data_IF_756195289599
#
_entry.id   IF_756195289599
#
_cell.length_a   1.000
_cell.length_b   1.000
_cell.length_c   1.000
_cell.angle_alpha   90.00
_cell.angle_beta   90.00
_cell.angle_gamma   90.00
#
_symmetry.space_group_name_H-M   'P 1'
#
loop_
_entity.id
_entity.type
_entity.pdbx_description
1 polymer ?
#
# COMPACT_ATOMS: atom_id res chain seq x y z
N UNK A 1 -24.55 0.25 -1.31
CA UNK A 1 -23.36 0.37 -0.17
C UNK A 1 -21.75 0.66 -1.36
N UNK A 2 -21.18 1.49 -0.32
CA UNK A 2 -19.51 1.81 -0.67
C UNK A 2 -19.05 1.53 -0.11
N UNK A 3 -17.43 0.77 -0.10
CA UNK A 3 -16.89 0.48 1.26
C UNK A 3 -15.46 1.11 0.38
N UNK A 4 -15.13 2.50 0.89
CA UNK A 4 -13.96 3.28 0.66
C UNK A 4 -12.97 3.16 1.32
N UNK A 5 -12.06 2.36 1.05
CA UNK A 5 -10.76 2.26 1.64
C UNK A 5 -9.67 2.89 1.27
N UNK A 6 -9.61 3.85 2.56
CA UNK A 6 -8.19 4.81 2.27
C UNK A 6 -6.99 4.32 2.89
N UNK A 7 -6.13 3.35 2.11
CA UNK A 7 -4.86 2.75 3.34
C UNK A 7 -4.52 3.30 3.63
N UNK A 8 -3.88 3.45 5.21
CA UNK A 8 -3.32 4.27 5.95
C UNK A 8 -3.49 5.54 6.42
N UNK A 9 -4.09 6.30 5.67
CA UNK A 9 -4.58 7.87 5.83
C UNK A 9 -4.65 8.65 7.60
N UNK A 10 -4.00 9.59 7.98
CA UNK A 10 -3.62 10.41 8.54
C UNK A 10 -4.71 11.03 8.69
N UNK A 11 -5.66 11.03 10.34
CA UNK A 11 -6.51 11.82 10.09
C UNK A 11 -6.39 13.30 10.49
N UNK A 12 -5.53 13.26 11.36
CA UNK A 12 -5.10 14.61 11.85
C UNK A 12 -4.70 15.54 10.87
N UNK A 13 -4.17 15.30 9.82
CA UNK A 13 -3.28 15.82 8.52
C UNK A 13 -4.64 16.27 7.64
N UNK A 14 -5.77 15.38 7.65
CA UNK A 14 -6.69 16.04 6.85
C UNK A 14 -7.60 16.77 7.32
N UNK A 15 -7.72 16.35 8.79
CA UNK A 15 -8.62 17.79 9.74
C UNK A 15 -7.56 18.92 9.47
N UNK A 16 -6.01 19.41 9.67
CA UNK A 16 -5.76 20.03 9.73
C UNK A 16 -5.79 20.89 8.54
N UNK A 17 -5.98 20.14 7.05
CA UNK A 17 -5.90 20.85 6.10
C UNK A 17 -7.92 21.51 5.80
N UNK A 18 -8.39 20.75 6.45
CA UNK A 18 -9.97 20.91 6.72
C UNK A 18 -10.19 22.19 6.88
N UNK A 19 -9.02 22.34 8.21
CA UNK A 19 -9.04 23.93 9.17
C UNK A 19 -8.69 24.86 8.28
N UNK A 20 -7.93 24.99 7.12
CA UNK A 20 -7.25 25.81 6.55
C UNK A 20 -8.31 26.02 5.36
N UNK A 21 -9.53 25.13 5.06
CA UNK A 21 -10.60 25.81 4.23
C UNK A 21 -10.32 24.84 2.79
N UNK A 22 -9.31 24.14 3.33
CA UNK A 22 -8.90 22.91 2.05
C UNK A 22 -10.22 21.79 1.96
N UNK A 23 -10.15 20.77 1.03
CA UNK A 23 -10.61 19.38 1.27
C UNK A 23 -11.88 19.40 2.07
N UNK A 24 -13.06 20.25 0.95
CA UNK A 24 -14.17 20.62 1.36
C UNK A 24 -15.28 19.39 1.35
N UNK A 25 -15.35 17.95 0.14
CA UNK A 25 -15.66 17.08 0.28
C UNK A 25 -15.21 15.96 1.21
N UNK A 26 -13.94 16.14 2.10
CA UNK A 26 -13.32 15.59 2.69
C UNK A 26 -14.37 15.58 4.08
N UNK A 27 -14.15 17.06 4.19
CA UNK A 27 -14.81 17.71 5.72
C UNK A 27 -16.42 17.34 5.74
N UNK A 28 -17.73 17.18 4.21
CA UNK A 28 -18.79 16.34 4.15
C UNK A 28 -18.55 15.07 4.63
N UNK A 29 -17.95 14.27 4.10
CA UNK A 29 -17.63 13.02 4.84
C UNK A 29 -17.61 12.53 6.15
N UNK A 30 -16.65 13.52 6.47
CA UNK A 30 -16.58 13.60 8.15
C UNK A 30 -17.42 14.50 8.81
N UNK A 31 -18.36 14.64 8.74
CA UNK A 31 -19.12 15.64 9.12
C UNK A 31 -19.60 14.44 10.84
N UNK A 32 -20.28 13.74 9.95
CA UNK A 32 -20.87 12.62 11.20
C UNK A 32 -19.49 12.35 12.66
N UNK A 33 -20.00 11.54 13.10
CA UNK A 33 -18.74 10.95 13.86
C UNK A 33 -17.56 10.04 13.39
N UNK A 34 -16.59 10.49 13.50
CA UNK A 34 -15.07 9.18 13.41
C UNK A 34 -15.07 8.67 14.74
N UNK A 35 -15.04 7.58 14.12
CA UNK A 35 -14.98 6.39 15.39
C UNK A 35 -13.48 5.95 15.07
N UNK A 36 -12.58 5.15 16.27
CA UNK A 36 -11.56 5.06 16.36
C UNK A 36 -11.53 3.34 15.73
N UNK A 37 -10.54 2.86 15.24
CA UNK A 37 -10.52 1.46 15.28
C UNK A 37 -8.94 1.15 15.91
N UNK A 38 -8.95 0.00 16.76
CA UNK A 38 -7.75 -0.79 17.73
C UNK A 38 -7.17 -1.71 16.80
N UNK A 39 -6.28 -2.10 16.14
CA UNK A 39 -5.19 -2.80 15.33
C UNK A 39 -4.36 -4.18 16.63
N UNK A 40 -3.76 -4.70 16.00
CA UNK A 40 -2.84 -5.37 16.76
C UNK A 40 -2.24 -4.56 17.58
N UNK A 41 -1.30 -4.94 18.98
CA UNK A 41 -0.45 -4.53 19.89
C UNK A 41 0.88 -4.03 19.23
N UNK A 42 1.26 -5.39 18.72
CA UNK A 42 2.73 -5.63 18.60
C UNK A 42 3.18 -4.94 17.16
N UNK A 43 4.02 -3.91 16.96
CA UNK A 43 4.10 -2.88 15.75
C UNK A 43 4.57 -3.91 14.62
N UNK A 44 5.50 -5.03 14.80
CA UNK A 44 5.55 -6.01 13.65
C UNK A 44 3.95 -6.82 13.00
N UNK A 45 3.52 -6.63 13.58
CA UNK A 45 2.22 -7.05 12.82
C UNK A 45 1.29 -5.48 12.59
N UNK A 46 1.80 -4.47 12.30
CA UNK A 46 1.05 -3.22 12.22
C UNK A 46 1.32 -3.31 10.42
N UNK A 47 1.00 -4.30 10.04
CA UNK A 47 1.81 -4.39 8.69
C UNK A 47 -0.28 -4.09 7.40
N UNK A 48 -0.26 -3.43 6.67
CA UNK A 48 -1.71 -3.13 5.94
C UNK A 48 -2.37 -4.49 5.74
N UNK A 49 -1.42 -5.11 4.96
CA UNK A 49 -2.14 -6.71 4.35
C UNK A 49 -2.40 -7.49 5.77
N UNK A 50 -1.93 -7.32 6.71
CA UNK A 50 -2.61 -7.98 7.76
C UNK A 50 -4.47 -7.56 8.60
N UNK A 51 -3.81 -5.89 8.28
CA UNK A 51 -5.23 -5.48 8.83
C UNK A 51 -6.46 -5.48 8.03
N UNK A 52 -6.12 -5.36 6.40
CA UNK A 52 -7.13 -5.46 5.73
C UNK A 52 -7.60 -7.15 5.49
N UNK A 53 -6.98 -7.60 5.85
CA UNK A 53 -7.53 -8.77 6.49
C UNK A 53 -8.08 -9.71 7.62
N UNK A 54 -7.84 -9.04 8.41
CA UNK A 54 -8.80 -8.66 9.37
C UNK A 54 -10.11 -8.03 9.31
N UNK A 55 -10.17 -6.70 8.65
CA UNK A 55 -11.27 -6.09 8.07
C UNK A 55 -12.34 -7.05 7.15
N UNK A 56 -11.39 -7.60 6.46
CA UNK A 56 -12.20 -8.71 5.34
C UNK A 56 -12.75 -10.16 6.11
N UNK A 57 -12.38 -10.69 7.00
CA UNK A 57 -13.01 -12.15 7.30
C UNK A 57 -13.40 -11.66 8.92
N UNK A 58 -13.29 -10.87 9.81
CA UNK A 58 -13.51 -10.47 11.04
C UNK A 58 -12.83 -11.05 12.54
N UNK A 59 -11.69 -11.99 11.46
CA UNK A 59 -10.56 -12.44 12.71
C UNK A 59 -9.54 -12.13 12.79
N UNK A 60 -9.04 -11.83 14.34
CA UNK A 60 -7.51 -11.25 14.65
C UNK A 60 -6.63 -12.07 13.42
N UNK A 61 -5.26 -11.16 14.09
CA UNK A 61 -4.05 -11.90 13.12
C UNK A 61 -3.82 -13.53 13.52
N UNK A 62 -3.94 -13.33 15.07
CA UNK A 62 -3.79 -14.65 15.91
C UNK A 62 -4.88 -15.87 15.94
N UNK A 63 -6.00 -15.82 14.65
CA UNK A 63 -7.02 -16.41 14.75
C UNK A 63 -6.94 -16.54 12.34
N UNK A 64 -6.35 -15.40 11.93
CA UNK A 64 -6.37 -16.01 10.96
C UNK A 64 -4.98 -16.26 10.00
N UNK A 65 -4.09 -15.85 10.70
CA UNK A 65 -2.46 -16.14 10.65
C UNK A 65 -2.12 -15.92 9.11
N UNK A 66 -2.65 -15.31 8.47
CA UNK A 66 -2.37 -14.37 7.26
C UNK A 66 -1.09 -13.49 7.40
N UNK A 67 0.35 -13.74 7.56
CA UNK A 67 1.28 -12.60 7.83
C UNK A 67 1.81 -12.20 6.92
N UNK A 68 1.59 -12.36 5.47
CA UNK A 68 2.11 -11.85 4.16
C UNK A 68 1.81 -11.50 3.42
N UNK A 69 1.47 -10.56 2.30
CA UNK A 69 0.79 -9.98 1.03
C UNK A 69 0.64 -11.24 0.51
N UNK A 70 -0.51 -11.87 0.13
CA UNK A 70 -0.72 -12.83 -1.08
C UNK A 70 -1.01 -14.14 0.07
N UNK A 71 -0.49 -14.52 1.14
CA UNK A 71 -0.82 -15.72 1.61
C UNK A 71 -1.87 -15.86 1.80
N UNK A 72 -3.30 -15.16 1.87
CA UNK A 72 -4.67 -15.02 1.61
C UNK A 72 -5.15 -16.04 0.53
N UNK A 73 -4.61 -15.95 -0.34
CA UNK A 73 -5.21 -17.17 -1.52
C UNK A 73 -4.64 -18.56 -1.13
N UNK A 74 -4.00 -19.16 -0.52
CA UNK A 74 -3.70 -20.69 0.30
C UNK A 74 -4.40 -20.65 1.48
N UNK A 75 -5.23 -19.54 2.39
CA UNK A 75 -5.82 -19.62 3.28
C UNK A 75 -7.61 -20.13 2.92
N UNK A 76 -8.21 -21.45 2.47
CA UNK A 76 -8.99 -21.48 1.81
C UNK A 76 -10.10 -22.03 2.61
N UNK A 77 -9.23 -22.43 4.39
CA UNK A 77 -10.05 -22.24 5.09
C UNK A 77 -10.95 -20.75 5.82
N UNK A 78 -11.09 -19.83 5.59
CA UNK A 78 -11.09 -18.53 5.61
C UNK A 78 -12.14 -17.76 4.66
N UNK A 79 -13.03 -17.21 5.27
CA UNK A 79 -14.05 -16.73 4.26
C UNK A 79 -14.17 -15.40 4.16
N UNK A 80 -13.96 -14.50 3.41
CA UNK A 80 -13.66 -13.11 3.17
C UNK A 80 -15.55 -12.66 3.12
N UNK A 81 -15.38 -11.43 3.37
CA UNK A 81 -16.77 -10.62 3.44
C UNK A 81 -17.60 -11.00 1.75
N UNK A 82 -16.31 -10.68 1.22
CA UNK A 82 -17.32 -11.15 -0.33
C UNK A 82 -17.97 -12.17 -0.57
N UNK A 83 -17.46 -13.35 -0.25
CA UNK A 83 -18.25 -14.45 -0.48
C UNK A 83 -19.37 -14.85 0.44
N UNK A 84 -19.22 -14.02 1.60
CA UNK A 84 -20.47 -14.02 2.27
C UNK A 84 -21.80 -13.18 2.09
N UNK A 85 -21.67 -11.83 1.61
CA UNK A 85 -22.58 -11.21 1.34
C UNK A 85 -22.99 -12.13 -0.18
N UNK A 86 -22.14 -12.75 -0.95
CA UNK A 86 -22.50 -13.18 -2.37
C UNK A 86 -23.71 -14.26 -2.14
N UNK A 87 -23.28 -15.27 -1.14
CA UNK A 87 -23.83 -15.89 -0.53
C UNK A 87 -25.14 -15.75 0.23
N UNK A 88 -25.29 -14.52 0.90
CA UNK A 88 -26.20 -14.13 1.21
C UNK A 88 -27.28 -13.07 0.15
N UNK A 89 -27.02 -13.31 -1.57
CA UNK A 89 -27.46 -12.87 -2.45
C UNK A 89 -27.37 -11.52 -2.79
N UNK A 90 -26.28 -10.62 -2.26
CA UNK A 90 -26.03 -9.80 -2.73
C UNK A 90 -24.89 -9.44 -3.99
N UNK A 91 -25.05 -8.77 -4.91
CA UNK A 91 -24.17 -8.69 -6.29
C UNK A 91 -22.82 -7.76 -5.31
N UNK A 92 -21.34 -8.38 -6.23
CA UNK A 92 -20.45 -7.32 -5.44
C UNK A 92 -19.82 -7.06 -6.91
N UNK A 93 -19.21 -5.67 -6.23
CA UNK A 93 -17.98 -5.24 -7.41
C UNK A 93 -16.82 -4.70 -5.91
N UNK A 94 -15.64 -5.26 -6.86
CA UNK A 94 -14.42 -4.42 -6.25
C UNK A 94 -13.06 -4.32 -6.91
N UNK A 95 -12.61 -3.14 -6.44
CA UNK A 95 -11.83 -2.62 -6.93
C UNK A 95 -10.55 -2.79 -5.85
N UNK A 96 -9.32 -3.31 -6.64
CA UNK A 96 -7.67 -3.04 -5.74
C UNK A 96 -8.19 -3.75 -4.52
N UNK A 97 -9.47 -4.57 -4.09
CA UNK A 97 -9.18 -4.55 -2.18
C UNK A 97 -8.14 -5.64 -1.78
N UNK A 98 -7.11 -5.40 -0.90
CA UNK A 98 -6.02 -5.23 -0.82
C UNK A 98 -5.74 -6.56 0.21
N UNK A 99 -4.98 -7.76 -0.28
CA UNK A 99 -4.93 -8.91 -0.04
C UNK A 99 -5.90 -9.50 0.46
N UNK A 100 -6.93 -9.87 -0.73
CA UNK A 100 -8.24 -10.31 -0.89
C UNK A 100 -7.82 -11.57 -2.02
N UNK A 101 -8.44 -13.03 -1.84
CA UNK A 101 -8.66 -13.74 -3.17
C UNK A 101 -9.94 -13.46 -3.64
N UNK A 102 -10.17 -13.32 -4.99
CA UNK A 102 -11.19 -13.40 -5.73
C UNK A 102 -12.40 -14.86 -5.84
N UNK A 103 -12.74 -15.14 -5.28
CA UNK A 103 -13.60 -16.44 -4.87
C UNK A 103 -15.07 -16.38 -5.01
N UNK A 104 -15.38 -15.23 -5.74
CA UNK A 104 -16.92 -15.22 -6.12
C UNK A 104 -17.18 -15.76 -7.11
N UNK A 105 -18.47 -16.02 -7.26
CA UNK A 105 -19.29 -17.00 -8.61
C UNK A 105 -19.71 -16.70 -9.61
N UNK A 106 -19.70 -14.96 -9.18
CA UNK A 106 -21.23 -14.20 -10.13
C UNK A 106 -20.54 -12.62 -9.82
N UNK A 107 -19.30 -12.11 -9.52
CA UNK A 107 -18.87 -10.89 -9.44
C UNK A 107 -19.42 -9.98 -10.36
N UNK A 108 -20.19 -8.81 -9.94
CA UNK A 108 -20.13 -8.04 -11.12
C UNK A 108 -19.14 -7.48 -12.00
N UNK A 109 -18.04 -6.79 -10.94
CA UNK A 109 -16.39 -6.88 -11.43
C UNK A 109 -15.79 -7.61 -9.95
N UNK A 110 -14.61 -7.98 -10.58
CA UNK A 110 -13.37 -7.81 -9.39
C UNK A 110 -12.07 -7.52 -9.94
N UNK A 111 -11.45 -6.64 -9.79
CA UNK A 111 -9.78 -6.22 -10.40
C UNK A 111 -9.19 -5.90 -8.79
N UNK A 112 -8.64 -7.52 -9.09
CA UNK A 112 -7.52 -7.39 -7.23
C UNK A 112 -6.38 -6.33 -7.45
N UNK A 113 -5.92 -6.65 -6.57
CA UNK A 113 -4.99 -5.72 -6.22
C UNK A 113 -3.61 -6.17 -6.55
N UNK A 114 -2.72 -5.23 -7.23
CA UNK A 114 -1.31 -5.75 -7.87
C UNK A 114 -0.52 -7.04 -7.53
N UNK A 115 -0.92 -7.04 -6.28
CA UNK A 115 0.44 -8.18 -5.60
C UNK A 115 -0.12 -9.04 -5.03
N UNK A 116 -1.80 -9.43 -4.93
CA UNK A 116 -2.13 -10.89 -5.00
C UNK A 116 -2.58 -11.70 -6.21
N UNK A 117 -1.91 -12.39 -6.12
CA UNK A 117 -2.23 -13.71 -7.67
C UNK A 117 -3.55 -14.57 -7.44
N UNK A 118 -4.45 -13.68 -7.46
CA UNK A 118 -5.52 -14.45 -7.99
C UNK A 118 -6.19 -13.61 -9.30
N UNK A 119 -8.05 -14.36 -9.99
CA UNK A 119 -7.93 -14.01 -10.84
C UNK A 119 -8.63 -12.45 -11.01
N UNK A 120 -8.96 -11.73 -11.80
CA UNK A 120 -10.13 -10.43 -12.00
C UNK A 120 -11.39 -11.18 -12.87
N UNK A 121 -12.47 -10.87 -12.30
CA UNK A 121 -13.98 -10.75 -12.68
C UNK A 121 -14.31 -9.91 -13.72
N UNK A 122 -15.18 -10.32 -14.67
CA UNK A 122 -16.02 -9.06 -15.58
C UNK A 122 -15.46 -9.20 -16.80
N UNK A 123 -15.45 -8.52 -17.90
CA UNK A 123 -15.32 -8.70 -19.19
C UNK A 123 -13.91 -9.25 -19.65
N UNK A 124 -13.64 -9.74 -20.68
CA UNK A 124 -12.43 -9.69 -21.24
C UNK A 124 -11.68 -9.21 -21.03
N UNK A 125 -11.85 -7.60 -21.21
CA UNK A 125 -11.06 -6.43 -21.32
C UNK A 125 -10.93 -5.81 -19.70
N UNK A 126 -11.68 -5.96 -19.15
CA UNK A 126 -11.20 -6.10 -17.36
C UNK A 126 -10.42 -6.59 -17.15
N UNK A 127 -10.50 -8.26 -17.56
CA UNK A 127 -9.33 -9.03 -17.39
C UNK A 127 -8.26 -8.52 -17.68
N UNK A 128 -7.75 -8.24 -19.03
CA UNK A 128 -6.39 -7.94 -19.53
C UNK A 128 -6.05 -6.83 -19.13
N UNK A 129 -6.96 -5.44 -18.62
CA UNK A 129 -6.60 -4.26 -18.10
C UNK A 129 -5.75 -4.65 -16.29
N UNK A 130 -6.59 -4.98 -15.46
CA UNK A 130 -6.23 -6.05 -14.40
C UNK A 130 -4.50 -6.32 -14.58
N UNK A 131 -4.37 -7.47 -15.50
CA UNK A 131 -2.98 -8.07 -16.00
C UNK A 131 -2.14 -6.93 -16.26
N UNK A 132 -2.52 -5.75 -16.67
CA UNK A 132 -1.97 -4.94 -17.10
C UNK A 132 -1.26 -3.93 -16.41
N UNK A 133 -2.55 -3.80 -15.47
CA UNK A 133 -1.65 -2.79 -14.08
C UNK A 133 -1.32 -4.24 -13.20
N UNK A 134 -1.23 -4.87 -13.36
CA UNK A 134 -0.59 -5.93 -12.20
C UNK A 134 1.13 -5.83 -12.95
N UNK A 135 1.44 -5.86 -13.81
CA UNK A 135 2.53 -5.93 -14.51
C UNK A 135 3.42 -4.57 -14.39
N UNK A 136 2.53 -3.54 -14.41
CA UNK A 136 3.01 -2.19 -14.47
C UNK A 136 3.95 -1.93 -12.90
N UNK A 137 2.33 -2.03 -12.07
CA UNK A 137 3.21 -2.00 -10.47
C UNK A 137 4.59 -3.09 -10.18
N UNK A 138 3.95 -3.90 -10.58
CA UNK A 138 4.81 -5.18 -9.80
C UNK A 138 6.73 -5.06 -10.84
N UNK A 139 6.45 -4.62 -11.98
CA UNK A 139 7.74 -4.27 -12.90
C UNK A 139 8.20 -2.82 -13.22
N UNK A 140 7.74 -1.90 -12.23
CA UNK A 140 8.18 -0.41 -12.00
C UNK A 140 9.49 -0.73 -12.01
N UNK A 141 10.57 -1.67 -11.18
CA UNK A 141 11.89 -1.31 -11.11
C UNK A 141 12.76 -1.87 -11.86
N UNK A 142 12.31 -2.35 -13.30
CA UNK A 142 12.51 -2.89 -14.15
C UNK A 142 12.77 -2.03 -16.09
N UNK A 143 11.84 -1.13 -15.67
CA UNK A 143 11.13 -0.27 -16.44
C UNK A 143 10.73 -0.97 -17.56
N UNK A 144 10.56 -2.64 -17.94
CA UNK A 144 9.82 -3.15 -19.00
C UNK A 144 8.80 -3.29 -19.32
N UNK A 145 7.86 -2.34 -19.66
CA UNK A 145 6.58 -2.90 -20.33
C UNK A 145 6.58 -3.27 -21.69
N UNK A 146 5.84 -4.44 -21.33
CA UNK A 146 5.53 -5.22 -23.27
C UNK A 146 4.66 -4.16 -23.47
N UNK A 147 4.60 -3.88 -25.22
CA UNK A 147 4.00 -2.75 -26.02
C UNK A 147 2.85 -3.36 -25.87
N UNK A 148 1.95 -4.46 -25.60
CA UNK A 148 0.67 -4.78 -25.27
C UNK A 148 -0.04 -3.94 -23.96
N UNK A 149 1.03 -4.07 -23.11
CA UNK A 149 0.64 -4.04 -21.48
C UNK A 149 -0.16 -2.30 -21.66
N UNK A 150 1.41 -1.78 -22.58
CA UNK A 150 1.07 -0.18 -22.52
C UNK A 150 -0.06 -0.04 -23.64
N UNK A 151 -0.62 -0.77 -24.33
CA UNK A 151 -1.68 -0.12 -24.85
C UNK A 151 -2.92 -0.88 -24.40
N UNK A 152 -3.10 -2.02 -23.74
CA UNK A 152 -4.13 -1.90 -22.31
C UNK A 152 -4.50 -1.20 -21.45
N UNK A 153 -3.89 -0.19 -21.64
CA UNK A 153 -3.44 0.61 -20.00
C UNK A 153 -3.77 2.04 -20.92
N UNK A 154 -3.36 2.33 -22.28
CA UNK A 154 -4.10 3.66 -22.64
C UNK A 154 -5.35 3.18 -23.30
N UNK A 155 -5.94 2.07 -23.64
CA UNK A 155 -7.30 1.58 -23.72
C UNK A 155 -8.18 1.91 -22.96
N UNK A 156 -7.54 1.58 -21.52
CA UNK A 156 -8.41 1.33 -19.87
C UNK A 156 -8.27 3.47 -20.24
N UNK A 157 -7.37 3.66 -20.22
CA UNK A 157 -7.60 5.18 -20.21
C UNK A 157 -9.29 6.00 -20.80
N UNK A 158 -8.45 5.76 -22.45
CA UNK A 158 -9.88 6.07 -23.34
C UNK A 158 -10.89 5.65 -22.76
N UNK A 159 -11.64 4.33 -22.68
CA UNK A 159 -12.69 3.86 -22.45
C UNK A 159 -13.16 4.43 -20.82
N UNK A 160 -12.14 4.56 -19.73
CA UNK A 160 -12.70 4.33 -18.63
C UNK A 160 -12.52 6.04 -18.02
N UNK A 161 -11.74 7.27 -18.47
CA UNK A 161 -11.96 7.93 -18.15
C UNK A 161 -12.14 9.07 -18.58
N UNK A 162 -13.71 9.59 -17.25
CA UNK A 162 -14.79 10.34 -18.21
C UNK A 162 -13.82 11.74 -18.76
N UNK A 163 -14.53 12.58 -19.84
CA UNK A 163 -13.93 13.50 -20.48
C UNK A 163 -13.91 14.78 -18.91
N UNK A 164 -14.59 15.12 -18.26
CA UNK A 164 -14.33 16.03 -17.84
C UNK A 164 -13.44 16.02 -16.45
N UNK A 165 -12.71 14.68 -16.30
CA UNK A 165 -11.28 14.80 -16.05
C UNK A 165 -10.21 14.92 -16.78
N UNK A 166 -10.11 14.76 -17.92
CA UNK A 166 -8.96 14.80 -18.52
C UNK A 166 -8.18 16.31 -18.35
N UNK A 167 -8.75 17.42 -18.04
CA UNK A 167 -8.06 18.31 -17.76
C UNK A 167 -6.81 18.11 -16.33
N UNK A 168 -7.45 16.79 -15.68
CA UNK A 168 -6.72 17.08 -14.16
C UNK A 168 -5.64 16.21 -14.38
N UNK A 169 -6.17 14.92 -15.07
CA UNK A 169 -5.06 14.05 -15.34
C UNK A 169 -3.80 15.09 -16.70
N UNK A 170 -4.38 15.83 -17.42
CA UNK A 170 -3.55 16.75 -18.23
C UNK A 170 -2.03 17.67 -17.11
N UNK A 171 -2.97 18.23 -15.97
CA UNK A 171 -1.98 18.55 -15.05
C UNK A 171 -1.57 17.91 -13.96
N UNK A 172 -1.64 16.50 -13.82
CA UNK A 172 -1.04 15.47 -13.30
C UNK A 172 -0.16 14.91 -13.58
N UNK A 173 -0.23 14.73 -15.22
CA UNK A 173 0.71 14.08 -16.83
C UNK A 173 1.86 14.98 -16.67
N UNK A 174 1.43 16.63 -16.62
CA UNK A 174 2.80 17.34 -16.87
C UNK A 174 3.65 17.31 -15.78
N UNK A 175 3.01 17.54 -14.51
CA UNK A 175 4.16 17.18 -13.43
C UNK A 175 4.61 15.88 -12.91
N UNK A 176 4.21 14.39 -13.97
CA UNK A 176 4.43 13.11 -13.47
C UNK A 176 5.48 12.92 -12.63
N UNK A 177 6.61 13.73 -13.14
CA UNK A 177 8.13 13.51 -12.19
C UNK A 177 8.14 14.24 -11.10
N UNK A 178 7.33 15.07 -10.09
CA UNK A 178 7.09 15.26 -9.00
C UNK A 178 6.80 14.47 -8.06
N UNK A 179 7.06 14.41 -6.83
CA UNK A 179 6.91 13.46 -5.57
C UNK A 179 5.66 13.47 -6.09
N UNK A 180 5.13 12.27 -5.41
CA UNK A 180 3.55 11.73 -5.26
C UNK A 180 2.77 11.69 -6.53
N UNK A 181 2.62 12.49 -7.57
CA UNK A 181 1.96 12.45 -8.68
C UNK A 181 1.86 11.23 -9.22
N UNK A 182 2.64 10.45 -9.46
CA UNK A 182 2.59 9.12 -10.21
C UNK A 182 1.36 8.17 -9.05
N UNK A 183 1.61 8.25 -8.23
CA UNK A 183 0.59 7.81 -7.10
C UNK A 183 -0.48 8.27 -6.93
N UNK A 184 -0.76 9.45 -6.68
CA UNK A 184 -1.99 10.41 -7.56
C UNK A 184 -2.88 9.52 -8.64
N UNK A 185 -2.33 9.89 -9.80
CA UNK A 185 -2.56 9.50 -11.06
C UNK A 185 -3.22 7.59 -11.05
N UNK A 186 -2.30 7.22 -10.80
CA UNK A 186 -3.05 5.58 -10.60
C UNK A 186 -4.24 5.24 -9.92
N UNK A 187 -4.46 6.23 -8.70
CA UNK A 187 -5.41 6.25 -7.95
C UNK A 187 -6.80 6.41 -8.38
N UNK A 188 -6.50 7.75 -8.94
CA UNK A 188 -7.53 8.70 -10.04
C UNK A 188 -8.13 7.60 -11.31
N UNK A 189 -7.04 6.94 -11.79
CA UNK A 189 -7.70 5.67 -12.99
C UNK A 189 -8.86 4.70 -12.15
N UNK A 190 -8.16 4.47 -11.08
CA UNK A 190 -8.65 3.24 -10.16
C UNK A 190 -10.13 3.71 -10.58
N UNK A 191 -10.57 5.01 -10.07
CA UNK A 191 -11.66 5.49 -9.39
C UNK A 191 -12.68 5.79 -10.88
N UNK A 192 -11.70 6.04 -11.92
CA UNK A 192 -12.83 6.37 -13.07
C UNK A 192 -13.25 4.95 -13.82
N UNK A 193 -12.29 3.71 -13.51
CA UNK A 193 -12.89 2.28 -14.00
C UNK A 193 -13.80 2.10 -12.64
N UNK A 194 -13.83 2.81 -11.36
CA UNK A 194 -14.81 2.57 -10.67
C UNK A 194 -16.15 2.69 -10.79
N UNK A 195 -15.98 4.01 -10.81
CA UNK A 195 -17.35 4.74 -11.13
C UNK A 195 -18.08 4.71 -12.28
N UNK A 196 -17.06 4.43 -13.42
CA UNK A 196 -17.82 3.43 -14.99
C UNK A 196 -18.36 2.10 -14.99
N UNK A 197 -17.67 1.15 -13.98
CA UNK A 197 -18.24 -0.27 -13.80
C UNK A 197 -19.47 -0.05 -12.60
N UNK A 198 -19.52 0.88 -11.64
CA UNK A 198 -20.79 1.08 -10.45
C UNK A 198 -21.64 1.53 -11.37
N UNK A 199 -21.98 2.38 -12.05
CA UNK A 199 -23.13 2.71 -12.76
C UNK A 199 -23.44 2.25 -13.80
N UNK A 200 -22.63 1.25 -14.64
CA UNK A 200 -23.05 0.47 -15.50
C UNK A 200 -23.62 -1.25 -14.85
N UNK A 201 -23.01 -1.43 -13.75
CA UNK A 201 -23.67 -3.47 -12.81
C UNK A 201 -24.16 -3.28 -11.98
N UNK A 202 -23.99 -1.68 -10.84
CA UNK A 202 -24.82 -1.38 -9.82
C UNK A 202 -24.99 -2.37 -9.22
N UNK A 203 -23.97 -3.18 -8.11
CA UNK A 203 -23.67 -3.72 -7.43
C UNK A 203 -24.28 -3.44 -5.93
N UNK A 204 -24.88 -3.97 -5.27
CA UNK A 204 -25.55 -3.90 -3.62
C UNK A 204 -24.56 -3.57 -2.85
N UNK A 205 -22.63 -4.49 -2.79
CA UNK A 205 -21.87 -3.89 -1.91
C UNK A 205 -20.76 -3.61 -3.33
N UNK A 206 -20.33 -2.48 -3.00
CA UNK A 206 -18.96 -2.43 -3.72
C UNK A 206 -17.50 -1.69 -3.13
N UNK A 207 -16.34 -2.66 -3.26
CA UNK A 207 -15.31 -2.38 -2.29
C UNK A 207 -14.11 -1.57 -3.50
N UNK A 208 -13.73 -0.20 -2.64
CA UNK A 208 -12.97 0.69 -3.33
C UNK A 208 -11.56 0.89 -2.74
N UNK A 209 -10.79 0.35 -3.13
CA UNK A 209 -9.05 0.72 -2.23
C UNK A 209 -8.44 1.54 -3.02
N UNK A 210 -7.72 2.62 -1.91
CA UNK A 210 -6.37 3.26 -2.42
C UNK A 210 -5.63 3.03 -1.83
N UNK A 211 -4.15 2.69 -2.00
CA UNK A 211 -2.69 2.86 -1.83
C UNK A 211 -2.06 4.32 -2.03
N UNK A 212 -2.16 4.65 -2.65
CA UNK A 212 -1.33 6.01 -3.28
C UNK A 212 -1.23 7.15 -2.06
N UNK A 213 -2.31 7.18 -1.13
CA UNK A 213 -2.13 8.24 -0.04
C UNK A 213 -0.78 7.71 1.09
N UNK A 214 -1.18 5.90 1.88
CA UNK A 214 0.03 5.40 2.04
C UNK A 214 1.49 5.52 2.06
N UNK A 215 1.71 5.25 0.46
CA UNK A 215 2.49 5.38 -0.52
C UNK A 215 3.18 6.82 -0.16
N UNK A 216 2.34 7.64 -0.30
CA UNK A 216 2.86 8.93 -0.19
C UNK A 216 3.17 9.72 1.13
N UNK A 217 2.70 8.82 2.59
CA UNK A 217 2.93 9.32 3.68
C UNK A 217 3.68 8.56 4.11
N UNK A 218 4.45 7.51 3.60
CA UNK A 218 5.87 6.76 3.92
C UNK A 218 6.85 7.98 3.51
N UNK A 219 6.83 8.42 2.73
CA UNK A 219 7.85 8.95 1.93
C UNK A 219 8.09 10.83 1.72
N UNK A 220 6.82 10.99 2.20
CA UNK A 220 6.89 12.65 2.06
C UNK A 220 5.87 13.42 3.20
N UNK A 221 5.83 12.90 4.29
CA UNK A 221 4.92 13.60 5.48
C UNK A 221 5.76 14.69 6.14
N UNK A 222 7.29 14.83 5.76
CA UNK A 222 8.36 16.13 6.36
C UNK A 222 7.47 17.04 5.52
N UNK A 223 6.96 16.90 4.26
CA UNK A 223 6.77 18.18 3.54
C UNK A 223 5.49 18.44 3.41
N UNK A 224 4.79 17.60 4.39
CA UNK A 224 3.60 18.32 4.38
C UNK A 224 3.10 19.66 5.13
N UNK A 225 2.20 20.60 5.03
CA UNK A 225 2.26 21.86 5.67
C UNK A 225 1.52 21.94 7.06
N UNK A 226 1.12 20.39 7.33
CA UNK A 226 0.47 20.26 8.70
C UNK A 226 1.48 19.28 9.62
N UNK A 227 3.13 18.99 9.30
CA UNK A 227 3.55 18.52 9.63
C UNK A 227 4.31 19.60 10.55
N UNK A 228 4.10 19.25 12.00
CA UNK A 228 5.40 20.37 13.12
C UNK A 228 6.31 20.08 13.73
N UNK A 229 6.97 18.68 13.27
CA UNK A 229 8.45 18.33 13.60
C UNK A 229 9.58 19.32 13.36
N UNK A 230 10.70 18.35 13.37
CA UNK A 230 11.86 19.51 13.17
C UNK A 230 12.27 18.85 11.47
N UNK A 231 12.02 17.71 11.74
CA UNK A 231 12.56 17.14 10.15
C UNK A 231 12.54 17.58 8.86
N UNK A 232 13.29 17.28 7.92
CA UNK A 232 12.75 18.02 6.50
C UNK A 232 13.49 16.90 5.64
N UNK A 233 12.68 16.57 4.60
CA UNK A 233 12.90 16.49 3.29
C UNK A 233 14.50 16.99 2.32
N UNK A 234 15.28 16.27 1.69
CA UNK A 234 16.45 16.95 1.25
C UNK A 234 15.75 17.96 -0.11
N UNK A 235 15.81 18.64 -0.10
CA UNK A 235 16.04 19.31 -1.75
C UNK A 235 15.98 18.68 -3.12
N UNK A 236 16.67 17.79 -3.09
CA UNK A 236 17.01 17.08 -4.44
C UNK A 236 15.99 15.28 -4.35
N UNK A 237 15.63 15.26 -2.78
CA UNK A 237 14.28 14.20 -2.59
C UNK A 237 13.11 14.75 -2.90
N UNK A 238 12.71 15.90 -2.73
CA UNK A 238 11.16 16.54 -2.33
C UNK A 238 11.73 18.02 -1.85
N UNK A 239 11.14 18.82 -2.96
CA UNK A 239 11.39 20.27 -2.87
C UNK A 239 10.80 20.66 -1.79
N UNK A 240 11.08 21.81 -0.71
CA UNK A 240 10.94 22.23 0.22
C UNK A 240 8.94 23.37 -0.03
N UNK A 241 9.07 23.26 -0.83
CA UNK A 241 7.66 24.47 -1.48
C UNK A 241 6.98 22.99 -2.19
N UNK A 242 6.83 22.01 -2.32
CA UNK A 242 6.28 20.66 -2.56
C UNK A 242 5.38 20.04 -1.71
N UNK A 243 4.22 19.87 -1.43
CA UNK A 243 3.43 19.52 -0.56
C UNK A 243 2.72 18.13 -1.47
N UNK A 244 3.35 16.89 -1.21
CA UNK A 244 2.96 15.70 -2.10
C UNK A 244 1.79 14.97 -1.48
N UNK A 245 1.72 15.51 0.43
CA UNK A 245 0.44 14.98 0.97
C UNK A 245 -0.39 15.93 0.89
N UNK A 246 -0.75 17.11 0.51
CA UNK A 246 -2.10 17.83 -0.01
C UNK A 246 -2.48 17.61 -1.26
N UNK A 247 -1.66 17.67 -2.08
CA UNK A 247 -1.78 17.05 -3.54
C UNK A 247 -2.54 15.60 -3.48
N UNK A 248 -2.29 14.53 -3.04
CA UNK A 248 -2.65 13.27 -3.12
C UNK A 248 -4.17 13.10 -2.07
N UNK A 249 -4.23 13.79 -1.24
CA UNK A 249 -5.77 14.34 -0.47
C UNK A 249 -6.58 15.58 -1.09
N UNK A 250 -6.22 16.34 -1.86
CA UNK A 250 -7.14 16.81 -3.25
C UNK A 250 -7.51 16.25 -3.90
N UNK A 251 -6.57 15.08 -4.96
CA UNK A 251 -6.65 14.27 -5.68
C UNK A 251 -8.31 13.52 -4.74
N UNK A 252 -8.18 13.11 -3.40
CA UNK A 252 -8.65 11.85 -2.52
C UNK A 252 -10.51 12.76 -2.75
N UNK A 253 -9.97 13.95 -2.04
CA UNK A 253 -11.71 14.97 -2.06
C UNK A 253 -12.31 15.22 -3.36
N UNK A 254 -11.20 15.16 -4.40
CA UNK A 254 -12.25 14.84 -5.99
C UNK A 254 -13.00 13.77 -6.30
N UNK A 255 -12.43 13.00 -5.85
CA UNK A 255 -13.33 11.16 -5.49
C UNK A 255 -14.31 11.05 -4.94
N UNK A 256 -14.21 11.46 -3.75
CA UNK A 256 -15.18 11.48 -2.64
C UNK A 256 -16.36 12.08 -2.73
N UNK A 257 -16.43 13.58 -3.86
CA UNK A 257 -17.29 14.34 -4.31
C UNK A 257 -18.14 13.39 -5.41
N UNK A 258 -17.40 13.09 -6.19
CA UNK A 258 -18.16 11.80 -6.87
C UNK A 258 -18.85 10.80 -6.45
N UNK A 259 -18.29 10.35 -5.45
CA UNK A 259 -19.13 9.34 -4.51
C UNK A 259 -19.88 9.88 -3.81
N UNK A 260 -19.91 11.00 -3.16
CA UNK A 260 -20.86 11.71 -2.77
C UNK A 260 -22.19 11.98 -3.59
N UNK A 261 -21.81 12.20 -5.08
CA UNK A 261 -22.66 12.32 -5.58
C UNK A 261 -23.43 11.67 -5.98
N UNK A 262 -23.51 10.37 -6.12
CA UNK A 262 -24.14 9.22 -6.08
C UNK A 262 -25.17 8.73 -5.53
N UNK A 263 -25.00 9.14 -3.88
CA UNK A 263 -26.37 9.49 -3.12
C UNK A 263 -26.41 7.96 -2.05
N UNK A 264 -25.17 7.01 -2.52
CA UNK A 264 -24.70 5.37 -1.72
C UNK A 264 -24.63 6.18 -0.69
N UNK A 265 -24.90 5.16 0.37
CA UNK A 265 -24.01 4.75 1.80
C UNK A 265 -22.47 4.85 1.38
N UNK A 266 -21.45 5.95 1.37
CA UNK A 266 -20.26 5.76 1.48
C UNK A 266 -19.51 5.56 3.27
N UNK A 267 -18.98 3.80 3.40
CA UNK A 267 -18.02 3.32 4.89
C UNK A 267 -16.59 3.93 4.35
N UNK A 268 -15.92 4.86 4.83
CA UNK A 268 -14.70 5.06 4.50
C UNK A 268 -14.00 4.49 5.53
N UNK A 269 -12.26 4.03 5.60
CA UNK A 269 -12.11 2.86 6.03
C UNK A 269 -10.72 2.98 6.06
N UNK A 270 -9.59 3.47 7.01
CA UNK A 270 -8.04 3.10 6.83
C UNK A 270 -7.73 2.29 7.19
N UNK A 271 -7.89 1.55 7.79
CA UNK A 271 -7.67 -0.13 8.32
C UNK A 271 -6.64 0.36 9.59
N UNK A 272 -5.12 0.65 9.07
CA UNK A 272 -4.41 1.51 10.46
C UNK A 272 -3.97 2.87 10.28
N UNK A 273 -3.35 4.32 10.47
CA UNK A 273 -2.96 5.17 10.09
C UNK A 273 -1.20 5.00 10.04
N UNK A 274 -0.64 6.43 9.37
CA UNK A 274 0.58 6.43 9.79
C UNK A 274 0.42 7.47 10.50
N UNK A 275 1.53 8.15 11.70
CA UNK A 275 2.45 8.98 11.53
C UNK A 275 3.54 9.44 11.44
N UNK A 276 3.94 10.72 11.84
CA UNK A 276 5.18 10.97 11.46
C UNK A 276 6.18 10.21 11.97
N UNK A 277 7.15 9.97 11.27
CA UNK A 277 8.43 9.08 11.66
C UNK A 277 9.08 9.69 13.04
N UNK A 278 9.94 9.21 13.88
CA UNK A 278 10.92 9.83 14.83
C UNK A 278 12.16 10.53 14.64
N UNK A 279 12.31 9.44 13.57
CA UNK A 279 14.09 10.10 12.69
C UNK A 279 13.96 10.59 11.13
N UNK A 280 14.68 10.99 10.77
CA UNK A 280 15.51 11.18 8.81
C UNK A 280 16.00 9.50 8.74
N UNK A 281 15.18 8.69 7.97
CA UNK A 281 15.99 7.45 7.90
C UNK A 281 16.05 7.06 6.42
N UNK A 282 16.97 7.18 5.99
CA UNK A 282 17.59 6.26 4.84
C UNK A 282 17.63 5.21 4.30
N UNK A 283 17.18 5.05 3.59
CA UNK A 283 16.73 3.26 2.95
C UNK A 283 17.84 3.24 1.46
N UNK A 284 18.12 2.48 1.64
CA UNK A 284 19.47 1.82 0.51
C UNK A 284 19.43 0.68 0.45
N UNK A 285 19.79 -0.10 -1.02
CA UNK A 285 19.38 -1.04 -1.80
C UNK A 285 20.93 -1.72 -2.43
N UNK A 286 21.36 -2.75 -2.95
CA UNK A 286 22.34 -3.46 -3.74
C UNK A 286 21.70 -2.42 -5.16
N UNK A 287 22.57 -1.79 -6.19
CA UNK A 287 22.29 -1.99 -7.36
C UNK A 287 22.38 -3.17 -7.90
N UNK A 288 23.21 -4.07 -7.99
CA UNK A 288 22.93 -5.77 -8.59
C UNK A 288 23.08 -6.15 -7.11
N UNK A 289 22.32 -7.28 -6.42
CA UNK A 289 21.79 -7.77 -5.46
C UNK A 289 23.36 -9.14 -4.97
N UNK A 290 23.17 -9.76 -6.24
CA UNK A 290 24.24 -10.65 -6.61
C UNK A 290 25.48 -10.41 -6.24
N UNK A 291 26.12 -9.31 -7.18
CA UNK A 291 27.21 -9.04 -7.14
C UNK A 291 27.92 -8.24 -6.12
N UNK A 292 26.88 -7.64 -5.12
CA UNK A 292 27.08 -6.92 -4.20
C UNK A 292 27.42 -8.26 -3.07
N UNK A 293 26.22 -8.89 -2.93
CA UNK A 293 26.65 -10.41 -1.95
C UNK A 293 28.05 -11.29 -2.31
N UNK A 294 28.46 -11.46 -3.65
CA UNK A 294 29.53 -11.85 -3.94
C UNK A 294 30.66 -10.85 -3.65
N UNK A 295 31.15 -9.45 -3.63
CA UNK A 295 31.57 -8.95 -2.88
C UNK A 295 31.78 -9.04 -1.28
N UNK A 296 30.65 -9.05 -0.68
CA UNK A 296 30.36 -9.04 0.63
C UNK A 296 31.18 -10.89 0.91
N UNK A 297 31.56 -11.85 0.17
CA UNK A 297 32.37 -13.03 0.35
C UNK A 297 31.26 -14.17 0.16
N UNK A 298 29.96 -14.14 -0.45
CA UNK A 298 29.49 -15.26 -0.10
C UNK A 298 29.84 -16.28 -1.52
N UNK A 299 30.22 -17.20 -1.80
CA UNK A 299 31.21 -17.66 -2.60
C UNK A 299 30.24 -19.44 -2.58
N UNK A 300 28.99 -19.99 -2.05
CA UNK A 300 28.00 -20.67 -2.26
C UNK A 300 27.47 -20.07 -3.45
N UNK A 301 26.66 -20.92 -4.35
CA UNK A 301 25.55 -21.24 -4.80
C UNK A 301 24.20 -20.66 -4.10
N UNK A 302 23.46 -19.47 -4.68
CA UNK A 302 22.27 -18.78 -4.46
C UNK A 302 21.42 -17.90 -5.11
N UNK A 303 20.54 -18.06 -5.06
CA UNK A 303 19.64 -16.86 -6.00
C UNK A 303 19.16 -15.96 -5.06
N UNK A 304 18.81 -14.46 -5.82
CA UNK A 304 17.89 -13.50 -5.05
C UNK A 304 16.82 -13.03 -5.82
N UNK A 305 15.98 -12.61 -5.01
CA UNK A 305 14.83 -11.97 -5.41
C UNK A 305 14.23 -10.54 -4.59
N UNK A 306 14.44 -9.72 -5.46
CA UNK A 306 14.30 -8.64 -4.89
C UNK A 306 12.91 -8.13 -4.49
N UNK A 307 12.66 -7.31 -3.66
CA UNK A 307 11.28 -7.02 -2.79
C UNK A 307 11.32 -5.82 -3.97
N UNK A 308 9.93 -5.08 -2.92
CA UNK A 308 9.14 -4.02 -3.03
C UNK A 308 10.33 -2.66 -3.05
N UNK A 309 10.73 -2.64 -1.37
CA UNK A 309 11.76 -1.58 -0.85
C UNK A 309 13.06 -1.61 -0.85
N UNK A 310 13.86 -1.94 0.36
CA UNK A 310 15.86 -2.01 0.42
C UNK A 310 15.69 -3.94 0.59
N UNK A 311 14.55 -3.97 0.85
CA UNK A 311 14.46 -5.75 1.67
C UNK A 311 14.65 -6.53 0.14
N UNK A 312 15.16 -7.80 0.28
CA UNK A 312 15.07 -8.74 -0.51
C UNK A 312 15.49 -10.52 -0.24
N UNK A 313 14.63 -11.36 -0.67
CA UNK A 313 15.36 -12.67 -0.28
C UNK A 313 16.37 -13.24 -0.88
N UNK A 314 17.31 -13.99 -0.06
CA UNK A 314 18.19 -14.78 -0.40
C UNK A 314 17.20 -16.89 -0.40
N UNK A 315 17.51 -17.16 -1.20
CA UNK A 315 17.43 -18.85 -1.56
C UNK A 315 18.66 -19.29 -1.60
N UNK A 316 18.69 -20.20 -0.73
CA UNK A 316 19.84 -21.48 -0.77
C UNK A 316 19.26 -22.47 -0.99
N UNK A 317 20.25 -24.02 -1.16
CA UNK A 317 19.91 -25.58 -1.33
C UNK A 317 19.66 -25.74 0.50
N UNK A 318 20.02 -25.58 1.52
CA UNK A 318 20.10 -26.48 2.92
C UNK A 318 19.90 -25.29 3.79
N UNK A 319 19.47 -25.62 5.12
CA UNK A 319 19.44 -24.66 6.42
C UNK A 319 20.88 -24.71 6.41
N UNK A 320 21.62 -25.18 6.60
CA UNK A 320 22.71 -24.92 6.50
C UNK A 320 23.99 -23.92 6.29
N UNK A 321 23.43 -23.67 4.76
CA UNK A 321 23.84 -22.64 3.82
C UNK A 321 23.05 -21.38 4.59
N UNK A 322 22.37 -21.27 4.42
CA UNK A 322 21.20 -20.13 5.22
C UNK A 322 22.39 -19.48 6.68
N UNK A 323 22.36 -20.68 7.48
CA UNK A 323 22.64 -19.62 8.62
C UNK A 323 24.67 -19.92 8.23
N UNK A 324 25.39 -20.66 7.64
CA UNK A 324 26.15 -19.84 7.60
C UNK A 324 26.37 -18.35 7.06
N UNK A 325 25.62 -18.26 5.73
CA UNK A 325 25.23 -16.87 5.35
C UNK A 325 24.95 -15.74 6.72
N UNK A 326 23.84 -15.97 7.14
CA UNK A 326 23.13 -15.09 8.38
C UNK A 326 24.45 -15.11 9.13
N UNK A 327 25.60 -16.20 9.79
CA UNK A 327 26.82 -15.89 10.40
C UNK A 327 27.75 -15.03 9.75
N UNK A 328 27.89 -15.20 8.56
CA UNK A 328 28.95 -14.03 7.79
C UNK A 328 28.71 -12.81 7.67
N UNK A 329 27.34 -12.70 7.32
CA UNK A 329 26.72 -11.15 6.98
C UNK A 329 26.35 -10.63 7.91
N UNK A 330 26.03 -10.92 9.40
CA UNK A 330 25.51 -10.36 10.30
C UNK A 330 27.10 -9.89 11.54
N UNK A 331 28.19 -10.41 10.72
CA UNK A 331 29.55 -9.69 11.25
C UNK A 331 29.97 -7.94 10.10
N UNK A 332 29.01 -7.99 9.28
CA UNK A 332 28.54 -6.52 8.47
C UNK A 332 28.58 -4.89 9.44
N UNK A 333 29.59 -4.60 9.79
CA UNK A 333 29.41 -3.33 10.05
C UNK A 333 29.74 -1.92 9.50
N UNK A 334 29.25 -0.70 9.56
CA UNK A 334 29.43 0.62 8.97
C UNK A 334 30.91 1.13 9.55
N UNK A 335 31.91 1.58 8.63
CA UNK A 335 32.92 2.07 9.45
C UNK A 335 33.00 3.37 10.24
N UNK A 336 31.47 4.20 9.94
CA UNK A 336 31.60 5.84 10.25
C UNK A 336 30.96 5.17 11.45
N UNK A 337 29.99 4.91 12.16
CA UNK A 337 29.34 4.46 13.55
C UNK A 337 29.43 2.88 13.83
N UNK A 338 29.84 2.07 13.45
CA UNK A 338 30.16 0.78 13.78
C UNK A 338 28.95 0.33 14.20
N UNK A 339 27.89 0.30 13.42
CA UNK A 339 26.55 -0.64 13.42
C UNK A 339 26.46 -1.11 12.31
N UNK A 340 25.33 -3.07 12.86
CA UNK A 340 25.86 -3.45 11.55
C UNK A 340 24.74 -3.13 10.50
N UNK A 341 24.80 -3.20 9.62
CA UNK A 341 25.01 -3.16 7.97
C UNK A 341 24.01 -3.86 7.87
N UNK A 342 23.28 -5.02 7.91
CA UNK A 342 22.58 -6.15 7.62
C UNK A 342 21.35 -6.84 8.84
N UNK A 343 20.06 -6.56 8.56
CA UNK A 343 19.27 -6.91 9.40
C UNK A 343 18.99 -8.58 8.72
N UNK A 344 18.85 -9.12 9.51
CA UNK A 344 18.57 -11.22 8.82
C UNK A 344 17.65 -11.28 9.17
N UNK A 345 16.31 -11.77 9.01
CA UNK A 345 15.69 -13.02 9.19
C UNK A 345 15.18 -14.67 8.42
N UNK A 346 16.19 -15.34 9.17
CA UNK A 346 16.62 -16.47 8.60
C UNK A 346 15.15 -17.49 8.95
N UNK A 347 15.35 -17.84 7.98
CA UNK A 347 13.61 -19.09 7.75
C UNK A 347 14.14 -20.39 6.74
N UNK A 348 15.10 -20.78 7.34
CA UNK A 348 15.86 -22.45 6.80
C UNK A 348 16.19 -21.54 5.70
N UNK A 349 15.55 -22.49 4.82
CA UNK A 349 16.58 -22.31 2.85
C UNK A 349 16.14 -21.01 2.59
N UNK A 350 15.21 -20.04 3.05
CA UNK A 350 15.15 -18.48 3.00
C UNK A 350 15.61 -17.70 3.65
N UNK A 351 16.56 -16.80 3.34
CA UNK A 351 17.06 -15.60 4.31
C UNK A 351 15.95 -14.35 3.92
N UNK A 352 15.39 -13.30 4.60
CA UNK A 352 14.68 -12.34 4.44
C UNK A 352 16.39 -11.37 4.69
N UNK A 353 16.52 -10.67 3.60
CA UNK A 353 17.48 -9.05 3.73
C UNK A 353 17.11 -8.03 3.87
N UNK A 354 17.61 -7.22 4.89
CA UNK A 354 17.73 -5.18 4.37
C UNK A 354 18.95 -4.56 5.08
N UNK A 355 19.44 -3.71 4.18
CA UNK A 355 20.50 -2.86 4.77
C UNK A 355 19.95 -1.91 5.63
N UNK A 356 20.47 -1.89 6.42
CA UNK A 356 19.77 -1.02 7.90
C UNK A 356 20.66 0.05 8.34
N UNK A 357 21.46 0.26 7.18
CA UNK A 357 22.09 1.62 7.36
C UNK A 357 21.15 2.66 6.58
N UNK A 358 20.75 4.02 7.77
CA UNK A 358 19.63 4.77 7.86
C UNK A 358 20.21 6.16 7.21
N UNK A 359 21.41 6.44 7.28
CA UNK A 359 21.59 7.78 6.94
C UNK A 359 22.23 8.13 5.71
N UNK A 360 22.55 9.11 4.86
CA UNK A 360 23.16 9.59 3.42
C UNK A 360 24.89 8.60 3.66
N UNK A 361 24.86 8.45 2.58
CA UNK A 361 26.17 7.80 2.35
C UNK A 361 27.61 8.92 1.82
N UNK A 362 28.50 8.93 3.23
CA UNK A 362 29.52 9.47 2.96
C UNK A 362 30.80 9.00 1.82
N UNK A 363 31.22 9.80 1.22
CA UNK A 363 32.67 9.48 0.19
C UNK A 363 33.54 8.25 0.68
N UNK A 364 33.85 8.43 2.02
CA UNK A 364 35.19 7.86 2.15
C UNK A 364 34.81 6.28 2.53
N UNK A 365 33.40 6.27 3.54
CA UNK A 365 32.70 5.25 4.00
C UNK A 365 33.06 3.97 3.52
N UNK A 366 33.03 2.70 4.44
CA UNK A 366 32.86 1.48 3.83
C UNK A 366 32.22 0.37 4.47
N UNK A 367 31.54 -0.61 4.24
CA UNK A 367 31.52 -1.85 4.87
C UNK A 367 32.28 -2.96 5.63
N UNK A 368 32.92 -2.78 6.38
CA UNK A 368 33.45 -3.73 6.47
C UNK A 368 33.34 -5.59 7.09
N UNK A 369 33.41 -6.19 6.54
CA UNK A 369 32.81 -7.33 6.86
C UNK A 369 34.28 -8.63 7.76
N UNK A 370 33.90 -9.66 7.92
CA UNK A 370 35.12 -10.76 8.48
C UNK A 370 36.43 -10.95 7.45
N UNK A 371 36.98 -11.53 7.91
CA UNK A 371 37.89 -11.83 7.10
C UNK A 371 38.87 -10.59 6.25
N UNK A 372 39.16 -9.43 6.76
CA UNK A 372 39.50 -8.01 5.94
C UNK A 372 38.91 -7.71 4.87
N UNK A 373 37.45 -8.11 4.41
CA UNK A 373 36.45 -7.89 3.50
C UNK A 373 36.22 -6.10 3.79
N UNK A 374 36.22 -5.71 3.14
CA UNK A 374 35.57 -3.97 3.40
C UNK A 374 35.30 -3.53 1.94
N UNK A 375 33.88 -3.36 1.49
CA UNK A 375 33.00 -2.39 0.75
C UNK A 375 33.36 -1.42 0.43
N UNK A 376 33.97 -1.05 -0.40
CA UNK A 376 33.86 0.53 -1.12
C UNK A 376 33.63 1.41 -1.57
N UNK A 377 33.68 2.39 -1.85
CA UNK A 377 32.54 2.91 -2.91
C UNK A 377 31.29 2.77 -3.32
N UNK A 378 30.64 3.01 -1.80
CA UNK A 378 28.98 2.47 -1.79
C UNK A 378 28.24 3.44 -2.55
N UNK A 379 28.64 4.70 -3.04
CA UNK A 379 27.26 5.36 -4.01
C UNK A 379 26.87 4.77 -5.02
N UNK A 380 28.21 3.81 -5.73
CA UNK A 380 28.28 3.23 -6.87
C UNK A 380 27.76 1.73 -6.98
N UNK A 381 27.65 1.15 -5.77
CA UNK A 381 27.39 0.06 -5.11
C UNK A 381 25.66 0.08 -4.50
N UNK A 382 25.08 0.75 -4.33
CA UNK A 382 24.07 1.41 -3.08
C UNK A 382 23.24 2.33 -4.32
N UNK A 383 22.22 1.88 -4.75
CA UNK A 383 20.75 2.59 -4.97
C UNK A 383 19.73 2.89 -3.64
N UNK A 384 19.74 4.56 -4.29
CA UNK A 384 19.17 5.07 -2.87
C UNK A 384 17.16 4.71 -2.99
N UNK A 385 16.75 4.82 -2.37
CA UNK A 385 15.42 3.90 -2.42
C UNK A 385 14.52 5.11 -2.04
N UNK A 386 14.62 5.34 -1.04
CA UNK A 386 13.40 6.44 -0.10
C UNK A 386 14.32 7.03 1.52
N UNK A 387 13.53 8.49 1.71
CA UNK A 387 13.77 8.49 2.89
C UNK A 387 12.43 8.12 3.70
N UNK A 388 12.01 7.91 5.08
CA UNK A 388 11.22 6.94 5.42
C UNK A 388 10.74 8.46 6.22
N UNK A 389 9.39 8.58 6.07
CA UNK A 389 8.44 9.78 6.97
C UNK A 389 7.64 9.49 7.94
N UNK A 390 6.71 8.13 7.11
CA UNK A 390 5.48 7.58 8.25
C UNK A 390 6.41 6.14 8.58
N UNK A 391 5.29 6.23 9.71
CA UNK A 391 5.51 5.06 10.35
C UNK A 391 3.87 4.46 11.01
N UNK A 392 3.62 3.29 10.59
CA UNK A 392 2.60 2.54 11.03
C UNK A 392 2.28 2.73 12.77
N UNK A 393 0.72 3.13 12.79
CA UNK A 393 0.18 3.04 13.91
C UNK A 393 -1.32 2.00 13.79
N UNK A 394 -0.99 1.29 15.27
CA UNK A 394 -2.47 0.23 15.82
C UNK A 394 -3.57 0.96 15.37
N UNK A 395 -3.84 2.55 15.82
CA UNK A 395 -4.93 2.98 15.48
C UNK A 395 -5.48 3.03 13.78
N UNK A 396 -6.78 3.36 13.37
CA UNK A 396 -7.19 3.00 12.25
C UNK A 396 -8.98 4.27 12.46
N UNK A 397 -9.32 4.15 11.62
CA UNK A 397 -10.73 5.31 11.88
C UNK A 397 -11.73 4.33 10.41
N UNK A 398 -12.77 4.87 11.21
CA UNK A 398 -13.95 4.83 10.58
C UNK A 398 -15.21 6.04 10.38
N UNK A 399 -15.86 6.25 9.31
CA UNK A 399 -16.29 7.41 8.96
C UNK A 399 -17.54 7.30 7.79
N UNK A 400 -18.50 7.86 7.85
CA UNK A 400 -19.47 7.11 6.89
C UNK A 400 -20.64 8.88 6.27
N UNK A 401 -20.65 8.88 5.10
CA UNK A 401 -22.00 10.29 4.77
C UNK A 401 -23.32 9.96 5.28
N UNK A 402 -23.98 8.82 6.07
CA UNK A 402 -24.28 8.48 7.00
C UNK A 402 -24.65 8.36 8.41
N UNK A 403 -25.05 8.38 9.44
CA UNK A 403 -24.79 8.15 10.94
C UNK A 403 -24.64 6.82 10.70
N UNK A 404 -23.70 6.53 11.67
CA UNK A 404 -23.53 4.96 12.26
C UNK A 404 -23.67 5.08 13.72
N UNK A 405 -24.18 3.47 13.96
CA UNK A 405 -24.30 2.97 15.09
C UNK A 405 -23.25 2.52 15.68
N UNK A 406 -22.04 3.17 16.30
CA UNK A 406 -21.09 2.57 16.54
C UNK A 406 -21.04 3.46 17.73
N UNK A 407 -19.96 3.04 18.74
CA UNK A 407 -19.21 3.27 19.67
C UNK A 407 -17.88 3.92 19.64
N UNK A 408 -17.70 5.02 20.21
CA UNK A 408 -16.90 6.09 19.80
C UNK A 408 -15.16 5.36 19.57
N UNK A 409 -15.15 4.31 19.55
CA UNK A 409 -13.91 3.03 19.39
C UNK A 409 -14.88 1.42 19.14
N UNK A 410 -13.69 1.41 18.62
CA UNK A 410 -13.98 -0.63 18.37
C UNK A 410 -12.77 -1.54 18.48
N UNK A 411 -12.40 -2.51 17.74
CA UNK A 411 -11.62 -3.49 17.31
C UNK A 411 -11.94 -3.66 16.24
N UNK A 412 -10.78 -3.69 15.27
CA UNK A 412 -10.86 -4.08 13.80
C UNK A 412 -11.65 -4.67 13.08
N UNK A 413 -11.89 -5.72 14.45
CA UNK A 413 -12.20 -7.14 13.34
C UNK A 413 -13.58 -7.10 13.44
N UNK A 414 -14.38 -6.12 14.23
CA UNK A 414 -15.85 -5.94 14.45
C UNK A 414 -16.12 -4.76 13.18
N UNK A 415 -15.50 -4.19 12.34
CA UNK A 415 -15.94 -3.76 11.00
C UNK A 415 -16.32 -4.94 10.40
N UNK A 416 -16.14 -6.14 9.98
CA UNK A 416 -15.98 -7.06 9.60
C UNK A 416 -18.22 -7.44 9.69
N UNK A 417 -18.53 -6.90 10.68
CA UNK A 417 -19.58 -7.13 11.39
C UNK A 417 -20.38 -6.32 10.92
N UNK A 418 -19.91 -4.84 11.23
CA UNK A 418 -20.35 -3.40 10.83
C UNK A 418 -20.67 -3.01 9.51
N UNK A 419 -19.73 -3.89 8.74
CA UNK A 419 -19.89 -3.60 7.04
C UNK A 419 -21.04 -4.55 6.23
N UNK A 420 -21.23 -5.48 7.05
CA UNK A 420 -21.84 -6.76 6.42
C UNK A 420 -23.67 -6.38 6.89
N UNK A 421 -23.52 -6.05 8.25
CA UNK A 421 -25.07 -5.39 8.21
C UNK A 421 -25.36 -4.18 7.78
N UNK A 422 -24.64 -3.55 7.11
CA UNK A 422 -25.02 -2.41 6.47
C UNK A 422 -25.15 -2.25 5.12
N UNK A 423 -24.74 -3.51 4.16
CA UNK A 423 -24.84 -3.66 3.21
C UNK A 423 -26.01 -4.44 2.68
N UNK A 424 -26.34 -5.38 3.81
CA UNK A 424 -27.66 -5.91 4.21
C UNK A 424 -28.76 -5.11 4.17
N UNK A 425 -28.74 -4.51 5.05
CA UNK A 425 -29.51 -2.91 5.28
C UNK A 425 -30.27 -2.44 3.94
N UNK A 426 -28.81 -2.16 3.34
CA UNK A 426 -29.02 -1.14 2.01
C UNK A 426 -29.59 -2.04 1.32
N UNK A 427 -29.51 -3.09 0.97
CA UNK A 427 -30.52 -4.39 -0.17
C UNK A 427 -31.59 -4.60 0.60
N UNK A 428 -31.64 -3.92 1.88
CA UNK A 428 -33.34 -4.43 2.12
C UNK A 428 -33.55 -6.19 2.87
N UNK A 429 -32.69 -6.51 2.99
CA UNK A 429 -32.05 -7.94 3.78
C UNK A 429 -31.79 -7.95 5.30
N UNK A 430 -33.31 -8.53 6.00
CA UNK A 430 -32.96 -8.09 7.48
C UNK A 430 -32.64 -9.54 7.64
N UNK A 431 -31.58 -9.35 8.53
CA UNK A 431 -30.76 -10.36 9.51
C UNK A 431 -31.01 -10.76 10.54
#
# INVERSE_FOLDING_TARGET
MILLALNELNIEFIEGYISEGKLPNFNKLLRNDVVVTTSESKYELLEPWIQWTTIQTGLTYSEHKVFRLGDIVERRDLNQIFEDLENMGLSIGAISPFNADNRLKSAKFFIPDPWTQTEASGTLFIRKLSRSISRFVNNNASGKLRFSDKLWLLMGFVFYVRIKRWQNFLRLAINRNKPGVRAAILDVILLEVFVTLQKKNKPDYSHLFFNGGAHVQHHYMFNSSQYKGQFKNPEWYCPSDWDPILLMLESYDTIIGDLLESGERIIGVTGLHQRPHEKQTFYWRPVDHKDFLVECGLKMQFSVIPRMSRDFLIEVSSDKEALDIENHLSQFIDSVRNKPVFNIDNRGKSLFLEIVYDDDLVEDMSFEGPNEISISSLKAKLAFVAIKNGKHDGVGYVFSNMPMDLPKQIELKEMYSFIKANALADAGITY
#
